data_IF_446107098840
#
_entry.id   IF_446107098840
#
_cell.length_a   1.000
_cell.length_b   1.000
_cell.length_c   1.000
_cell.angle_alpha   90.00
_cell.angle_beta   90.00
_cell.angle_gamma   90.00
#
_symmetry.space_group_name_H-M   'P 1'
#
loop_
_entity.id
_entity.type
_entity.pdbx_description
1 polymer ?
#
# COMPACT_ATOMS: atom_id res chain seq x y z
N UNK A 1 4.96 38.33 -4.36
CA UNK A 1 4.20 37.37 -4.42
C UNK A 1 4.41 36.01 -4.07
N UNK A 2 4.71 35.76 -2.71
CA UNK A 2 4.82 34.58 -1.96
C UNK A 2 3.91 33.36 -2.40
N UNK A 3 4.78 32.41 -3.50
CA UNK A 3 4.46 31.06 -3.87
C UNK A 3 4.50 30.46 -2.82
N UNK A 4 3.36 29.80 -2.01
CA UNK A 4 2.99 28.68 -1.48
C UNK A 4 3.87 27.40 -1.52
N UNK A 5 4.76 26.88 -0.74
CA UNK A 5 5.42 26.25 -0.56
C UNK A 5 4.56 24.26 -1.22
N UNK A 6 5.05 23.79 -2.54
CA UNK A 6 4.22 22.40 -2.74
C UNK A 6 3.45 21.82 -1.11
N UNK A 7 2.82 21.33 -1.07
CA UNK A 7 2.47 20.67 -0.37
C UNK A 7 3.04 19.21 0.07
N UNK A 8 3.65 18.58 -1.13
CA UNK A 8 4.76 17.63 -0.87
C UNK A 8 5.93 17.99 -0.47
N UNK A 9 6.33 19.21 -0.68
CA UNK A 9 7.69 19.57 -0.36
C UNK A 9 7.54 20.12 1.42
N UNK A 10 5.97 20.22 1.96
CA UNK A 10 6.19 20.27 3.39
C UNK A 10 5.94 18.69 4.09
N UNK A 11 5.11 18.17 3.28
CA UNK A 11 5.37 16.43 3.84
C UNK A 11 6.52 15.47 3.68
N UNK A 12 7.49 16.08 3.08
CA UNK A 12 8.22 14.98 2.69
C UNK A 12 9.69 15.97 3.20
N UNK A 13 9.74 16.81 3.76
CA UNK A 13 10.98 18.00 4.54
C UNK A 13 12.20 17.36 5.20
N UNK A 14 12.19 16.06 5.62
CA UNK A 14 13.24 15.37 6.44
C UNK A 14 13.44 14.35 5.39
N UNK A 15 13.87 14.22 4.21
CA UNK A 15 14.22 13.38 3.42
C UNK A 15 15.61 13.22 3.69
N UNK A 16 16.32 11.96 3.58
CA UNK A 16 17.89 11.70 3.86
C UNK A 16 17.86 11.41 5.17
N UNK A 17 17.01 11.79 5.90
CA UNK A 17 17.53 11.51 7.91
C UNK A 17 17.36 10.42 8.12
N UNK A 18 17.51 9.86 9.37
CA UNK A 18 16.93 8.62 10.10
C UNK A 18 16.56 9.12 11.36
N UNK A 19 14.67 8.66 11.48
CA UNK A 19 14.17 8.59 12.56
C UNK A 19 15.20 8.14 14.12
N UNK A 20 15.60 9.25 15.21
CA UNK A 20 16.45 8.89 15.97
C UNK A 20 15.76 7.48 17.05
N UNK A 21 14.45 7.65 16.97
CA UNK A 21 13.68 6.75 17.61
C UNK A 21 13.53 5.03 16.79
N UNK A 22 12.81 5.42 16.09
CA UNK A 22 12.33 3.88 15.27
C UNK A 22 13.12 3.39 14.08
N UNK A 23 14.29 4.58 14.08
CA UNK A 23 15.46 4.25 13.19
C UNK A 23 14.80 4.22 11.31
N UNK A 24 13.41 4.27 11.14
CA UNK A 24 13.05 3.98 10.09
C UNK A 24 14.23 5.40 9.31
N UNK A 25 14.62 4.83 7.97
CA UNK A 25 15.04 6.04 7.03
C UNK A 25 14.42 6.46 6.42
N UNK A 26 14.01 8.08 6.19
CA UNK A 26 13.50 9.00 5.21
C UNK A 26 13.82 9.14 3.92
N UNK A 27 14.17 7.62 3.28
CA UNK A 27 14.30 7.20 1.69
C UNK A 27 12.99 7.35 1.43
N UNK A 28 12.48 7.30 -0.19
CA UNK A 28 11.49 6.85 -1.01
C UNK A 28 10.44 7.49 -0.88
N UNK A 29 10.33 9.01 -0.76
CA UNK A 29 9.25 9.58 -0.39
C UNK A 29 8.09 9.38 -1.13
N UNK A 30 6.68 9.28 -0.40
CA UNK A 30 5.79 9.28 -1.73
C UNK A 30 4.11 8.91 -1.13
N UNK A 31 3.38 8.64 -1.31
CA UNK A 31 1.74 8.00 -1.04
C UNK A 31 1.38 6.67 -1.59
N UNK A 32 1.36 5.60 -0.83
CA UNK A 32 0.53 4.62 -0.52
C UNK A 32 -0.96 4.95 -0.81
N UNK A 33 -1.61 4.10 -1.90
CA UNK A 33 -2.87 4.51 -2.61
C UNK A 33 -3.79 3.04 -2.69
N UNK A 34 -4.96 3.11 -1.74
CA UNK A 34 -5.96 2.40 -2.19
C UNK A 34 -7.35 2.39 -2.70
N UNK A 35 -7.51 1.71 -3.83
CA UNK A 35 -9.01 2.53 -4.80
C UNK A 35 -9.80 1.22 -4.78
N UNK A 36 -11.03 1.15 -4.64
CA UNK A 36 -11.81 0.11 -4.94
C UNK A 36 -12.69 0.19 -6.35
N UNK A 37 -13.32 -0.80 -7.19
CA UNK A 37 -13.64 -0.55 -8.30
C UNK A 37 -14.34 -2.08 -8.73
N UNK A 38 -15.80 -2.23 -8.40
CA UNK A 38 -16.77 -3.75 -8.90
C UNK A 38 -16.32 -4.71 -7.53
N UNK A 39 -15.96 -3.94 -6.60
CA UNK A 39 -15.52 -5.47 -5.20
C UNK A 39 -14.21 -6.01 -5.41
N UNK A 40 -13.63 -5.07 -6.15
CA UNK A 40 -11.95 -5.61 -6.19
C UNK A 40 -11.27 -4.27 -5.74
N UNK A 41 -10.14 -4.33 -4.74
CA UNK A 41 -9.16 -3.42 -4.08
C UNK A 41 -7.51 -3.53 -5.12
N UNK A 42 -7.72 -2.24 -6.03
CA UNK A 42 -6.26 -2.55 -5.68
C UNK A 42 -5.23 -1.14 -4.74
N UNK A 43 -4.55 -1.67 -5.08
CA UNK A 43 -3.30 -1.65 -4.09
C UNK A 43 -2.12 -0.80 -4.75
N UNK A 44 -1.68 0.44 -4.85
CA UNK A 44 -0.19 0.84 -5.27
C UNK A 44 0.16 2.16 -4.65
N UNK A 45 1.58 2.40 -5.39
CA UNK A 45 2.23 3.60 -5.14
C UNK A 45 1.88 5.01 -5.79
N UNK A 46 2.38 5.87 -5.47
CA UNK A 46 3.16 7.00 -6.41
C UNK A 46 3.86 7.64 -5.51
N UNK A 47 4.75 8.58 -6.26
CA UNK A 47 5.73 9.86 -5.84
C UNK A 47 5.02 11.02 -6.19
N UNK A 48 4.45 11.39 -7.16
CA UNK A 48 3.49 12.27 -7.24
C UNK A 48 2.57 12.58 -6.50
N UNK A 49 2.08 14.25 -6.58
CA UNK A 49 0.44 14.44 -6.08
C UNK A 49 -0.76 13.78 -6.24
N UNK A 50 -1.83 14.04 -5.78
CA UNK A 50 -3.09 13.68 -5.88
C UNK A 50 -3.61 13.85 -7.47
N UNK A 51 -2.87 14.27 -8.15
CA UNK A 51 -3.70 14.75 -9.69
C UNK A 51 -3.23 12.74 -10.32
N UNK A 52 -2.00 12.12 -10.25
CA UNK A 52 -2.13 10.96 -10.24
C UNK A 52 -3.71 10.34 -10.13
N UNK A 53 -4.59 10.32 -9.41
CA UNK A 53 -5.86 9.86 -9.19
C UNK A 53 -6.76 10.58 -9.10
N UNK A 54 -6.68 11.73 -10.13
CA UNK A 54 -7.29 12.22 -10.96
C UNK A 54 -7.36 11.85 -12.44
N UNK A 55 -6.57 11.48 -12.95
CA UNK A 55 -6.28 10.97 -14.10
C UNK A 55 -7.08 9.46 -13.98
N UNK A 56 -6.44 8.86 -13.35
CA UNK A 56 -7.16 7.41 -12.74
C UNK A 56 -8.92 7.79 -12.81
N UNK A 57 -9.22 8.87 -12.25
CA UNK A 57 -10.90 8.89 -12.69
C UNK A 57 -11.31 9.34 -13.76
N UNK A 58 -10.76 9.45 -14.83
CA UNK A 58 -10.86 9.05 -16.15
C UNK A 58 -11.12 8.26 -17.24
N UNK A 59 -10.56 6.96 -16.11
CA UNK A 59 -10.32 5.87 -17.00
C UNK A 59 -10.98 5.04 -15.74
N UNK A 60 -11.97 5.21 -14.62
CA UNK A 60 -12.29 4.58 -13.55
C UNK A 60 -13.24 5.17 -12.82
N UNK A 61 -13.77 5.68 -13.72
CA UNK A 61 -14.93 6.76 -13.25
C UNK A 61 -15.91 6.00 -11.93
N UNK A 62 -15.99 4.99 -11.54
CA UNK A 62 -16.89 4.65 -10.51
C UNK A 62 -16.21 4.27 -9.23
N UNK A 63 -14.44 4.33 -9.66
CA UNK A 63 -13.78 3.83 -8.00
C UNK A 63 -13.81 4.79 -6.69
N UNK A 64 -14.13 4.28 -5.98
CA UNK A 64 -13.97 4.40 -4.97
C UNK A 64 -12.47 5.07 -4.01
N UNK A 65 -12.08 6.00 -3.78
CA UNK A 65 -10.95 6.18 -3.21
C UNK A 65 -10.94 5.86 -1.66
N UNK A 66 -9.95 4.60 -1.34
CA UNK A 66 -10.29 4.21 0.10
C UNK A 66 -8.76 5.04 1.10
N UNK A 67 -8.33 5.52 0.26
CA UNK A 67 -7.20 6.25 0.86
C UNK A 67 -6.18 6.20 -0.12
N UNK A 68 -5.52 7.84 0.21
CA UNK A 68 -3.97 8.34 -0.49
C UNK A 68 -3.13 8.68 0.96
N UNK A 69 -2.31 7.57 1.42
CA UNK A 69 -1.26 8.40 2.67
C UNK A 69 0.20 8.63 2.52
N UNK A 70 1.11 9.02 2.54
CA UNK A 70 2.16 9.75 2.99
C UNK A 70 2.85 8.72 3.58
N UNK A 71 4.05 8.05 3.38
CA UNK A 71 5.24 7.15 3.69
C UNK A 71 6.56 7.63 3.24
N UNK A 72 7.40 6.84 3.82
CA UNK A 72 8.30 6.96 3.74
C UNK A 72 9.01 5.20 3.17
N UNK A 73 9.76 4.89 2.40
CA UNK A 73 9.90 3.41 1.74
C UNK A 73 8.73 2.91 0.89
N UNK A 74 7.91 3.54 0.20
CA UNK A 74 7.04 3.21 -0.75
C UNK A 74 7.34 1.98 -1.50
N UNK A 75 7.76 1.89 -1.99
CA UNK A 75 8.29 0.56 -2.94
C UNK A 75 8.36 -0.34 -2.49
N UNK A 76 8.94 -0.42 -0.68
CA UNK A 76 9.42 -1.64 -0.06
C UNK A 76 7.98 -1.82 0.63
N UNK A 77 7.85 -1.03 1.66
CA UNK A 77 5.94 -0.90 1.88
C UNK A 77 4.72 -1.61 1.14
N UNK A 78 4.53 -1.20 -0.03
CA UNK A 78 4.08 -1.42 -0.96
C UNK A 78 3.83 -2.88 -1.30
N UNK A 79 5.42 -3.29 -1.57
CA UNK A 79 5.75 -4.87 -1.95
C UNK A 79 5.57 -5.78 -0.65
N UNK A 80 5.67 -5.03 0.58
CA UNK A 80 5.32 -5.74 1.65
C UNK A 80 3.39 -6.20 1.45
N UNK A 81 2.97 -5.30 1.37
CA UNK A 81 1.25 -5.18 1.54
C UNK A 81 0.64 -6.53 0.25
N UNK A 82 1.52 -6.34 -0.69
CA UNK A 82 1.57 -7.34 -2.16
C UNK A 82 1.83 -8.86 -1.57
N UNK A 83 2.63 -8.69 -0.86
CA UNK A 83 3.15 -10.09 -0.44
C UNK A 83 2.08 -11.17 0.83
N UNK A 84 2.15 -9.76 1.71
CA UNK A 84 0.74 -10.35 2.75
C UNK A 84 -0.72 -10.42 2.13
N UNK A 85 -0.84 -9.83 1.23
CA UNK A 85 -2.24 -9.72 0.61
C UNK A 85 -2.51 -11.19 -0.34
N UNK A 86 -1.12 -11.97 -0.49
CA UNK A 86 -1.34 -12.79 -1.50
C UNK A 86 -2.73 -13.77 -1.85
N UNK A 87 -2.84 -14.07 -0.87
CA UNK A 87 -3.84 -14.99 -1.18
C UNK A 87 -5.14 -14.91 -1.76
N UNK A 88 -5.01 -13.05 -1.50
CA UNK A 88 -6.46 -12.82 -2.03
C UNK A 88 -6.00 -11.66 -4.01
N UNK A 89 -5.20 -12.15 -4.18
CA UNK A 89 -4.21 -12.01 -5.36
C UNK A 89 -5.00 -12.12 -6.66
N UNK A 90 -5.82 -11.06 -7.08
CA UNK A 90 -6.44 -11.23 -8.36
C UNK A 90 -5.66 -11.27 -9.80
N UNK A 91 -5.19 -9.94 -9.82
CA UNK A 91 -3.92 -9.58 -11.12
C UNK A 91 -3.26 -8.42 -10.89
N UNK A 92 -1.96 -8.67 -11.31
CA UNK A 92 -1.03 -7.42 -11.36
C UNK A 92 -1.48 -6.70 -10.15
N UNK A 93 -2.33 -5.10 -9.64
CA UNK A 93 -1.89 -4.65 -8.36
C UNK A 93 -3.25 -4.95 -7.64
N UNK A 94 -4.10 -5.82 -7.85
CA UNK A 94 -5.76 -6.00 -7.92
C UNK A 94 -5.94 -7.36 -7.08
N UNK A 95 -6.63 -6.63 -5.82
CA UNK A 95 -6.78 -7.85 -5.12
C UNK A 95 -8.71 -8.14 -5.20
N UNK A 96 -9.12 -9.79 -4.71
CA UNK A 96 -10.36 -9.45 -4.46
C UNK A 96 -10.26 -10.60 -3.04
N UNK A 97 -11.35 -9.87 -2.21
CA UNK A 97 -11.70 -10.34 -1.04
C UNK A 97 -13.32 -11.40 -1.64
N UNK A 98 -13.79 -11.39 -1.98
CA UNK A 98 -14.85 -11.87 -2.62
C UNK A 98 -15.28 -13.33 -1.54
N UNK A 99 -16.20 -13.10 -0.97
CA UNK A 99 -16.43 -14.41 0.80
C UNK A 99 -15.24 -14.13 1.80
N UNK A 100 -14.71 -13.05 1.77
CA UNK A 100 -13.89 -12.75 2.63
C UNK A 100 -13.96 -11.56 3.28
N UNK A 101 -15.22 -10.97 3.37
CA UNK A 101 -15.59 -9.60 4.16
C UNK A 101 -14.80 -9.29 5.58
N UNK A 102 -14.73 -9.86 6.19
CA UNK A 102 -13.73 -9.77 7.32
C UNK A 102 -12.53 -9.28 6.98
N UNK A 103 -11.51 -9.54 6.23
CA UNK A 103 -10.58 -9.14 5.94
C UNK A 103 -10.70 -7.97 4.60
N UNK A 104 -11.60 -8.24 4.26
CA UNK A 104 -11.65 -6.85 2.95
C UNK A 104 -11.87 -5.09 4.38
N UNK A 105 -12.97 -5.81 5.64
CA UNK A 105 -12.82 -4.48 6.12
C UNK A 105 -11.71 -4.56 7.19
N UNK A 106 -11.35 -5.42 7.96
CA UNK A 106 -9.43 -5.09 8.68
C UNK A 106 -8.52 -4.36 7.82
N UNK A 107 -8.51 -4.93 6.42
CA UNK A 107 -7.47 -4.06 4.97
C UNK A 107 -8.00 -2.84 5.39
N UNK A 108 -9.44 -1.99 4.93
CA UNK A 108 -10.08 -1.08 4.31
C UNK A 108 -9.50 -0.16 6.28
N UNK A 109 -10.37 -0.36 7.19
CA UNK A 109 -10.14 -0.03 8.51
C UNK A 109 -8.58 0.62 8.78
N UNK A 110 -7.44 -0.38 9.03
CA UNK A 110 -5.81 -0.08 9.50
C UNK A 110 -5.12 0.81 8.36
N UNK A 111 -6.20 0.66 6.54
CA UNK A 111 -4.98 1.26 6.04
C UNK A 111 -5.94 3.12 5.72
N UNK A 112 -7.05 3.06 6.10
CA UNK A 112 -7.97 4.55 6.20
C UNK A 112 -7.18 4.72 7.79
N UNK A 113 -6.94 4.45 8.65
CA UNK A 113 -6.69 4.78 9.97
C UNK A 113 -5.14 4.98 9.79
N UNK A 114 -4.44 5.20 9.06
CA UNK A 114 -3.06 6.26 8.59
C UNK A 114 -3.64 7.65 8.12
N UNK A 115 -2.64 8.64 8.44
CA UNK A 115 -2.97 9.93 8.57
C UNK A 115 -2.51 10.21 7.67
N UNK A 116 -3.23 11.39 7.08
CA UNK A 116 -2.86 12.06 5.40
C UNK A 116 -1.61 13.07 5.38
N UNK A 117 -1.21 13.21 6.36
CA UNK A 117 -0.06 14.31 6.51
C UNK A 117 1.46 13.99 7.53
N UNK A 118 1.07 12.77 7.69
CA UNK A 118 2.18 12.32 8.31
C UNK A 118 3.34 11.11 7.90
N UNK A 119 3.87 11.19 6.85
CA UNK A 119 4.68 9.75 6.92
C UNK A 119 5.89 9.24 7.91
N UNK A 120 6.34 9.95 8.59
CA UNK A 120 7.11 9.65 9.92
C UNK A 120 5.94 8.58 10.76
N UNK A 121 5.21 8.79 10.99
CA UNK A 121 4.17 7.90 11.83
C UNK A 121 3.86 6.83 11.20
N UNK A 122 3.20 7.40 9.82
CA UNK A 122 2.39 6.17 9.19
C UNK A 122 3.59 4.98 8.52
N UNK A 123 4.57 5.46 8.46
CA UNK A 123 6.14 4.49 8.37
C UNK A 123 6.46 3.26 9.58
N UNK A 124 6.10 4.38 10.57
CA UNK A 124 5.94 3.56 11.82
C UNK A 124 5.03 2.46 11.80
N UNK A 125 3.84 3.26 12.27
CA UNK A 125 2.54 2.20 12.20
C UNK A 125 2.40 1.17 11.33
N UNK A 126 3.01 1.23 9.97
CA UNK A 126 2.81 0.19 8.84
C UNK A 126 3.99 -1.00 9.05
N UNK A 127 4.98 -1.04 10.02
CA UNK A 127 5.30 -2.11 10.84
C UNK A 127 5.19 -2.89 11.44
N UNK A 128 4.22 -2.35 12.84
CA UNK A 128 3.15 -2.81 13.69
C UNK A 128 2.18 -3.36 12.78
N UNK A 129 1.63 -2.43 12.04
CA UNK A 129 0.62 -3.64 11.12
C UNK A 129 0.83 -4.90 10.20
N UNK A 130 1.88 -4.61 9.97
CA UNK A 130 2.43 -5.71 8.84
C UNK A 130 2.87 -6.73 9.39
N UNK A 131 3.53 -6.89 10.99
CA UNK A 131 3.95 -7.60 11.64
C UNK A 131 2.59 -8.51 12.56
N UNK A 132 1.12 -7.38 12.92
CA UNK A 132 0.41 -8.04 13.16
C UNK A 132 -0.59 -9.09 12.03
N UNK A 133 -0.53 -8.91 10.64
CA UNK A 133 -0.87 -9.62 9.95
C UNK A 133 -0.65 -10.19 8.76
N UNK A 134 0.61 -9.82 8.34
CA UNK A 134 1.20 -9.67 7.00
C UNK A 134 2.69 -10.63 6.91
N UNK A 135 3.15 -10.91 8.01
CA UNK A 135 4.45 -11.23 7.75
C UNK A 135 5.01 -12.60 7.65
N UNK A 136 3.77 -13.36 8.17
CA UNK A 136 3.83 -15.25 7.47
C UNK A 136 4.03 -15.08 6.34
N UNK A 137 3.43 -14.11 5.49
CA UNK A 137 3.80 -14.27 3.49
C UNK A 137 5.41 -14.06 3.27
N UNK A 138 5.79 -13.19 3.96
CA UNK A 138 6.94 -12.61 4.27
C UNK A 138 8.14 -13.45 4.02
N UNK A 139 7.79 -14.51 5.57
CA UNK A 139 8.60 -15.22 5.82
C UNK A 139 8.67 -16.27 4.73
N UNK A 140 7.82 -17.00 4.21
CA UNK A 140 7.14 -17.65 3.20
C UNK A 140 7.86 -17.50 1.75
N UNK A 141 7.92 -16.26 1.72
CA UNK A 141 8.44 -15.83 0.35
C UNK A 141 10.08 -15.94 0.57
N UNK A 142 10.52 -15.51 1.46
CA UNK A 142 11.96 -15.57 1.72
C UNK A 142 12.31 -16.87 1.77
N UNK A 143 11.51 -17.85 2.88
CA UNK A 143 11.98 -19.13 2.62
C UNK A 143 12.20 -20.21 1.51
N UNK A 144 11.15 -19.48 0.77
CA UNK A 144 10.72 -20.26 -0.98
C UNK A 144 11.85 -19.45 -1.87
N UNK A 145 12.54 -18.15 -1.56
CA UNK A 145 13.39 -17.44 -2.73
C UNK A 145 12.73 -17.43 -3.98
N UNK A 146 11.19 -16.81 -3.71
CA UNK A 146 10.30 -16.21 -4.90
C UNK A 146 10.82 -15.18 -4.99
N UNK A 147 10.31 -14.69 -6.40
CA UNK A 147 10.09 -13.33 -6.97
C UNK A 147 8.34 -12.81 -6.41
N UNK A 148 8.20 -12.00 -6.58
CA UNK A 148 6.56 -11.73 -5.87
C UNK A 148 5.33 -11.84 -7.20
N UNK A 149 5.86 -11.90 -8.47
CA UNK A 149 4.92 -12.76 -9.36
C UNK A 149 4.90 -14.14 -9.20
N UNK A 150 5.71 -14.33 -8.90
CA UNK A 150 6.06 -16.23 -8.86
C UNK A 150 4.98 -16.60 -7.42
N UNK A 151 5.38 -15.78 -6.25
CA UNK A 151 4.63 -16.78 -4.96
C UNK A 151 2.92 -15.96 -5.24
N UNK A 152 2.77 -15.07 -5.95
CA UNK A 152 1.68 -14.70 -6.28
C UNK A 152 0.35 -15.16 -6.55
N UNK A 153 1.13 -15.96 -8.09
CA UNK A 153 0.28 -16.96 -8.89
C UNK A 153 0.26 -18.36 -7.84
N UNK A 154 0.89 -18.74 -6.89
CA UNK A 154 1.64 -20.20 -6.07
C UNK A 154 0.70 -20.09 -5.06
N UNK A 155 -0.04 -18.56 -4.42
CA UNK A 155 -0.62 -18.84 -2.96
C UNK A 155 -1.52 -18.10 -3.40
N UNK A 156 -2.07 -17.60 -4.38
CA UNK A 156 -3.41 -16.91 -4.60
C UNK A 156 -4.72 -17.78 -4.59
N UNK A 157 -5.67 -18.23 -3.41
CA UNK A 157 -6.76 -18.75 -3.32
C UNK A 157 -7.66 -18.42 -4.71
N UNK A 158 -7.56 -16.98 -5.22
CA UNK A 158 -8.65 -16.49 -6.09
C UNK A 158 -8.21 -17.05 -7.77
N UNK A 159 -6.88 -17.14 -8.15
CA UNK A 159 -6.78 -17.72 -9.13
C UNK A 159 -7.13 -19.18 -8.83
N UNK A 160 -6.61 -19.76 -8.25
CA UNK A 160 -7.07 -21.31 -7.69
C UNK A 160 -8.26 -21.35 -8.11
N UNK A 161 -9.53 -21.14 -7.50
CA UNK A 161 -10.96 -20.97 -7.87
C UNK A 161 -11.41 -20.78 -8.91
N UNK A 162 -10.48 -20.24 -9.40
CA UNK A 162 -11.02 -19.53 -11.26
C UNK A 162 -10.64 -20.90 -12.26
N UNK A 163 -9.81 -21.47 -11.86
CA UNK A 163 -9.39 -22.98 -12.66
C UNK A 163 -10.18 -24.19 -12.41
#
# INVERSE_FOLDING_TARGET
MNERPDARQTIFRNAGVVMPVWQVRRVDPGYLYAIEDKGRLKIGRTSLTKERLRAAKTWLPDMKLIGFKPFWGISHTERLLHIGLTQFWYAGEWFSFEGEDEMREWFVDNFTAFRDDDPDMNSVNFIYWCHDGMLEFQIEMDRQNLTLPRFQRRESGVQKKTD
#
